data_IF_225886056020
#
_entry.id   IF_225886056020
#
_cell.length_a   1.000
_cell.length_b   1.000
_cell.length_c   1.000
_cell.angle_alpha   90.00
_cell.angle_beta   90.00
_cell.angle_gamma   90.00
#
_symmetry.space_group_name_H-M   'P 1'
#
loop_
_entity.id
_entity.type
_entity.pdbx_description
1 polymer ?
#
# COMPACT_ATOMS: atom_id res chain seq x y z
N UNK A 1 -17.48 9.65 13.92
CA UNK A 1 -17.35 8.77 12.96
C UNK A 1 -16.25 9.02 11.86
N UNK A 2 -15.29 8.08 12.44
CA UNK A 2 -13.97 8.05 11.77
C UNK A 2 -14.18 7.73 10.40
N UNK A 3 -14.15 8.37 9.32
CA UNK A 3 -14.04 7.75 7.80
C UNK A 3 -12.67 6.51 7.82
N UNK A 4 -13.02 5.65 7.33
CA UNK A 4 -12.41 4.75 7.39
C UNK A 4 -11.56 4.68 5.73
N UNK A 5 -10.22 5.28 5.99
CA UNK A 5 -9.73 5.54 4.62
C UNK A 5 -9.46 3.97 3.82
N UNK A 6 -10.23 4.41 2.45
CA UNK A 6 -10.31 3.13 1.99
C UNK A 6 -8.63 3.14 0.93
N UNK A 7 -8.24 2.08 0.74
CA UNK A 7 -7.32 2.16 -0.26
C UNK A 7 -7.23 2.60 -1.48
N UNK A 8 -8.15 2.63 -2.11
CA UNK A 8 -8.62 3.12 -3.41
C UNK A 8 -8.68 5.03 -3.65
N UNK A 9 -8.91 5.57 -2.09
CA UNK A 9 -8.78 6.62 -1.81
C UNK A 9 -7.40 6.98 -1.52
N UNK A 10 -6.85 6.28 -0.68
CA UNK A 10 -5.25 6.33 -0.38
C UNK A 10 -4.43 6.43 -1.51
N UNK A 11 -4.99 5.53 -2.73
CA UNK A 11 -4.27 5.40 -3.54
C UNK A 11 -4.36 6.75 -5.19
N UNK A 12 -5.46 7.47 -4.84
CA UNK A 12 -5.81 8.14 -5.25
C UNK A 12 -4.64 9.44 -5.28
N UNK A 13 -4.70 9.49 -3.78
CA UNK A 13 -3.92 10.63 -2.97
C UNK A 13 -2.64 10.82 -3.39
N UNK A 14 -1.55 9.53 -3.72
CA UNK A 14 -0.53 9.92 -4.32
C UNK A 14 -0.53 10.93 -5.60
N UNK A 15 0.87 11.35 -5.29
CA UNK A 15 1.26 11.90 -6.78
C UNK A 15 1.23 11.09 -8.14
N UNK A 16 0.65 11.29 -8.96
CA UNK A 16 0.61 10.45 -10.09
C UNK A 16 2.15 9.59 -10.50
N UNK A 17 3.37 10.52 -10.50
CA UNK A 17 4.69 10.26 -10.20
C UNK A 17 4.75 8.80 -9.68
N UNK A 18 4.55 9.06 -8.63
CA UNK A 18 4.34 7.88 -7.61
C UNK A 18 3.61 7.22 -7.89
N UNK A 19 2.58 6.82 -8.55
CA UNK A 19 1.40 6.04 -9.08
C UNK A 19 2.16 5.08 -9.82
N UNK A 20 2.73 5.82 -11.09
CA UNK A 20 3.41 5.16 -12.00
C UNK A 20 4.01 4.66 -11.40
N UNK A 21 5.52 4.95 -10.89
CA UNK A 21 6.40 4.10 -10.21
C UNK A 21 6.12 2.83 -9.60
N UNK A 22 5.06 3.27 -8.72
CA UNK A 22 4.62 1.93 -8.00
C UNK A 22 3.57 0.68 -9.07
N UNK A 23 3.03 1.24 -9.84
CA UNK A 23 2.37 0.96 -11.39
C UNK A 23 3.66 0.00 -11.61
N UNK A 24 4.74 0.70 -11.92
CA UNK A 24 5.69 -0.37 -12.76
C UNK A 24 5.89 -1.45 -11.84
N UNK A 25 6.47 -1.20 -10.43
CA UNK A 25 6.85 -2.30 -9.93
C UNK A 25 5.93 -3.58 -9.50
N UNK A 26 4.22 -3.06 -9.41
CA UNK A 26 3.28 -3.81 -9.37
C UNK A 26 3.48 -5.05 -10.72
N UNK A 27 3.71 -4.35 -11.57
CA UNK A 27 4.13 -5.39 -12.83
C UNK A 27 5.05 -6.59 -13.07
N UNK A 28 5.94 -6.00 -12.45
CA UNK A 28 6.95 -6.84 -12.19
C UNK A 28 7.13 -7.58 -10.60
N UNK A 29 5.89 -7.72 -10.04
CA UNK A 29 5.81 -8.47 -9.00
C UNK A 29 5.49 -10.08 -9.27
N UNK A 30 5.74 -11.09 -9.36
CA UNK A 30 5.51 -12.40 -8.87
C UNK A 30 4.60 -12.90 -8.54
N UNK A 31 4.59 -11.95 -7.17
CA UNK A 31 3.36 -12.25 -6.57
C UNK A 31 1.82 -11.68 -6.66
N UNK A 32 1.72 -10.59 -7.08
CA UNK A 32 0.65 -9.95 -7.70
C UNK A 32 -0.30 -10.73 -8.84
N UNK A 33 0.11 -11.56 -9.36
CA UNK A 33 -0.82 -12.21 -10.50
C UNK A 33 -2.14 -12.20 -10.46
N UNK A 34 -2.61 -12.27 -9.66
CA UNK A 34 -4.63 -12.31 -9.63
C UNK A 34 -4.39 -10.46 -9.63
N UNK A 35 -4.30 -9.76 -8.96
CA UNK A 35 -4.46 -8.09 -9.34
C UNK A 35 -4.16 -7.85 -10.45
N UNK A 36 -2.95 -8.18 -11.07
CA UNK A 36 -2.47 -8.20 -12.37
C UNK A 36 -3.66 -8.62 -13.85
N UNK A 37 -3.89 -10.02 -12.89
CA UNK A 37 -4.93 -9.99 -14.14
C UNK A 37 -6.07 -8.81 -13.96
N UNK A 38 -7.08 -8.58 -12.75
CA UNK A 38 -7.98 -7.78 -13.09
C UNK A 38 -7.78 -6.33 -13.53
N UNK A 39 -6.58 -6.01 -13.08
CA UNK A 39 -5.63 -4.48 -14.25
C UNK A 39 -5.73 -4.48 -15.13
N UNK A 40 -5.15 -5.82 -15.92
CA UNK A 40 -5.69 -6.39 -17.72
C UNK A 40 -7.19 -6.16 -17.93
N UNK A 41 -7.62 -6.62 -17.12
CA UNK A 41 -9.31 -6.42 -17.72
C UNK A 41 -9.78 -4.85 -17.68
N UNK A 42 -9.52 -3.91 -17.06
CA UNK A 42 -9.75 -2.83 -16.07
C UNK A 42 -9.08 -1.69 -17.78
N UNK A 43 -8.01 -1.91 -17.60
CA UNK A 43 -7.05 -1.23 -18.87
C UNK A 43 -7.73 -1.95 -20.22
N UNK A 44 -8.02 -2.75 -20.38
CA UNK A 44 -8.86 -3.06 -21.40
C UNK A 44 -9.87 -2.62 -22.14
N UNK A 45 -10.78 -2.56 -20.96
CA UNK A 45 -11.87 -1.55 -20.82
C UNK A 45 -12.22 -0.49 -21.15
N UNK A 46 -11.09 0.07 -20.62
CA UNK A 46 -10.56 1.68 -20.89
C UNK A 46 -10.30 2.00 -22.12
N UNK A 47 -9.26 1.32 -22.80
CA UNK A 47 -8.66 1.26 -23.77
C UNK A 47 -9.44 0.98 -25.17
N UNK A 48 -10.36 0.21 -25.18
CA UNK A 48 -10.80 -0.50 -25.57
C UNK A 48 -10.08 -1.50 -26.68
N UNK A 49 -9.49 -2.37 -26.01
CA UNK A 49 -8.28 -3.50 -26.43
C UNK A 49 -8.81 -4.57 -25.61
N UNK A 50 -8.17 -5.77 -26.62
CA UNK A 50 -8.64 -7.39 -26.15
C UNK A 50 -7.49 -7.47 -24.69
N UNK A 51 -7.91 -8.15 -23.96
CA UNK A 51 -7.14 -8.73 -22.64
C UNK A 51 -5.57 -8.85 -23.44
N UNK A 52 -5.52 -9.59 -24.08
CA UNK A 52 -4.59 -10.37 -24.77
C UNK A 52 -3.36 -9.26 -25.27
N UNK A 53 -3.85 -7.96 -25.64
CA UNK A 53 -2.99 -6.98 -26.32
C UNK A 53 -2.54 -6.05 -25.46
N UNK A 54 -3.44 -6.17 -24.15
CA UNK A 54 -3.10 -5.22 -22.85
C UNK A 54 -1.98 -6.06 -22.20
N UNK A 55 -1.53 -7.86 -21.98
CA UNK A 55 -0.49 -8.41 -21.90
C UNK A 55 0.71 -8.09 -22.19
N UNK A 56 0.38 -8.00 -23.60
CA UNK A 56 1.36 -7.54 -24.71
C UNK A 56 1.95 -6.05 -25.02
N UNK A 57 1.35 -5.40 -24.50
CA UNK A 57 1.90 -3.93 -23.56
C UNK A 57 3.66 -3.76 -23.00
N UNK A 58 4.40 -2.94 -23.06
CA UNK A 58 5.36 -2.81 -22.68
C UNK A 58 4.79 -2.72 -20.65
N UNK A 59 5.43 -2.78 -20.05
CA UNK A 59 5.60 -2.58 -18.68
C UNK A 59 5.36 -0.80 -18.17
N UNK A 60 6.39 0.21 -18.96
CA UNK A 60 5.75 1.25 -18.92
C UNK A 60 4.25 1.64 -18.74
N UNK A 61 4.17 1.35 -20.30
CA UNK A 61 2.85 1.54 -20.75
C UNK A 61 1.94 1.32 -20.10
N UNK A 62 1.63 -0.26 -19.25
CA UNK A 62 0.90 -0.68 -18.59
C UNK A 62 0.66 0.05 -17.46
N UNK A 63 1.37 0.77 -16.62
CA UNK A 63 1.97 1.09 -15.44
C UNK A 63 1.29 2.85 -15.62
N UNK A 64 1.66 3.25 -16.93
CA UNK A 64 0.51 4.69 -16.82
C UNK A 64 -0.61 4.56 -17.14
N UNK A 65 -1.46 3.38 -17.83
CA UNK A 65 -2.59 3.63 -18.01
C UNK A 65 -3.36 3.00 -16.14
N UNK A 66 -2.72 1.92 -15.71
CA UNK A 66 -3.19 2.02 -14.20
C UNK A 66 -3.07 3.54 -13.44
N UNK A 67 -1.78 3.55 -13.21
CA UNK A 67 -1.71 5.06 -12.38
C UNK A 67 -2.83 5.80 -12.61
N UNK A 68 -3.27 6.46 -13.98
CA UNK A 68 -4.12 7.25 -14.47
C UNK A 68 -5.47 6.84 -14.04
N UNK A 69 -5.91 5.66 -14.02
CA UNK A 69 -7.72 4.88 -13.48
C UNK A 69 -7.93 5.81 -12.64
N UNK A 70 -9.14 5.95 -12.39
CA UNK A 70 -10.63 6.81 -11.45
C UNK A 70 -10.70 5.58 -10.74
N UNK A 71 -11.37 4.36 -11.60
CA UNK A 71 -12.38 3.14 -11.09
C UNK A 71 -11.31 1.58 -10.74
N UNK A 72 -10.26 2.13 -10.08
CA UNK A 72 -8.87 1.20 -9.03
C UNK A 72 -10.10 0.34 -7.79
N UNK A 73 -10.23 -0.59 -7.81
CA UNK A 73 -10.71 -1.57 -6.77
C UNK A 73 -10.09 -1.52 -5.37
N UNK A 74 -10.32 -1.56 -4.69
CA UNK A 74 -9.97 -1.36 -3.10
C UNK A 74 -8.89 -2.76 -2.96
N UNK A 75 -9.29 -3.86 -3.28
CA UNK A 75 -8.16 -4.76 -3.23
C UNK A 75 -6.91 -4.64 -3.94
N UNK A 76 -7.41 -4.12 -5.11
CA UNK A 76 -6.33 -3.83 -6.37
C UNK A 76 -5.52 -2.13 -5.67
N UNK A 77 -5.97 -1.74 -5.54
CA UNK A 77 -5.55 -0.20 -4.56
C UNK A 77 -4.53 -1.15 -3.44
N UNK A 78 -5.39 -1.84 -2.28
CA UNK A 78 -3.99 -2.15 -1.56
C UNK A 78 -2.99 -3.03 -2.11
N UNK A 79 -2.93 -3.32 -3.48
CA UNK A 79 -1.68 -4.09 -3.35
C UNK A 79 -0.85 -3.28 -4.22
N UNK A 80 -1.69 -2.02 -5.07
CA UNK A 80 -1.16 -0.75 -5.86
C UNK A 80 0.19 -0.24 -3.97
N UNK A 81 -0.69 -0.31 -3.49
CA UNK A 81 0.07 0.56 -2.09
C UNK A 81 1.05 -0.47 -1.36
N UNK A 82 1.16 -1.15 -1.22
CA UNK A 82 2.09 -2.41 -0.87
C UNK A 82 3.74 -2.33 -1.66
N UNK A 83 3.19 -2.11 -3.00
CA UNK A 83 4.37 -2.20 -4.26
C UNK A 83 5.03 -0.45 -3.60
N UNK A 84 3.94 0.40 -3.63
CA UNK A 84 4.60 1.50 -3.49
C UNK A 84 5.13 1.56 -1.70
N UNK A 85 4.74 1.07 -1.23
CA UNK A 85 5.71 1.41 -0.08
C UNK A 85 6.91 0.41 0.22
N UNK A 86 7.00 -0.79 -0.57
CA UNK A 86 8.52 -1.37 -0.58
C UNK A 86 9.05 -0.83 -1.20
N UNK A 87 8.98 -0.27 -2.86
CA UNK A 87 9.30 0.75 -3.58
C UNK A 87 10.08 2.09 -2.65
N UNK A 88 9.28 3.08 -2.06
CA UNK A 88 9.56 4.13 -1.63
C UNK A 88 9.65 4.15 -0.07
N UNK A 89 9.28 3.41 0.81
CA UNK A 89 9.07 3.17 2.10
C UNK A 89 9.75 2.72 3.27
N UNK A 90 10.59 1.83 2.39
CA UNK A 90 11.32 0.91 3.41
C UNK A 90 11.85 1.22 4.55
N UNK A 91 12.79 2.51 4.48
CA UNK A 91 13.16 3.27 5.51
C UNK A 91 11.93 2.85 7.01
N UNK A 92 11.11 3.53 6.53
CA UNK A 92 9.90 4.03 7.49
C UNK A 92 9.19 2.23 7.74
N UNK A 93 9.04 1.53 7.29
CA UNK A 93 8.35 0.43 7.18
C UNK A 93 9.38 -0.56 8.35
N UNK A 94 10.54 -0.56 8.15
CA UNK A 94 11.59 -1.11 8.90
C UNK A 94 12.11 -0.25 10.13
N UNK A 95 11.89 0.82 10.49
CA UNK A 95 12.19 1.57 11.71
C UNK A 95 10.59 1.07 12.42
N UNK A 96 9.70 1.32 12.17
CA UNK A 96 8.14 0.87 12.74
C UNK A 96 8.46 -0.51 13.10
N UNK A 97 8.50 -1.59 12.30
CA UNK A 97 8.83 -2.93 12.87
C UNK A 97 9.89 -3.04 13.91
N UNK A 98 11.03 -2.42 13.39
CA UNK A 98 12.02 -2.97 14.75
C UNK A 98 11.76 -2.06 15.74
N UNK A 99 10.75 -1.10 16.00
CA UNK A 99 10.57 -0.79 17.29
C UNK A 99 9.59 -1.85 18.03
N UNK A 100 8.77 -1.99 17.44
CA UNK A 100 7.62 -3.63 17.78
C UNK A 100 8.21 -4.67 17.91
N UNK A 101 9.89 -5.15 17.46
CA UNK A 101 10.70 -6.14 17.74
C UNK A 101 9.81 -7.08 16.67
N UNK A 102 9.06 -6.79 15.08
CA UNK A 102 8.67 -7.88 14.66
C UNK A 102 9.47 -8.09 13.34
N UNK A 103 10.00 -9.53 13.63
CA UNK A 103 10.74 -9.43 12.32
C UNK A 103 10.60 -9.51 10.74
N UNK A 104 11.64 -8.57 10.14
CA UNK A 104 11.19 -7.84 8.67
C UNK A 104 12.27 -8.06 7.90
N UNK A 105 12.33 -7.88 6.51
CA UNK A 105 13.52 -7.95 5.72
C UNK A 105 13.19 -6.78 5.02
N UNK A 106 13.58 -5.29 5.88
CA UNK A 106 13.52 -4.42 4.88
C UNK A 106 11.94 -3.68 4.88
N UNK A 107 11.89 -3.74 5.69
CA UNK A 107 10.32 -3.32 5.85
C UNK A 107 9.17 -4.53 5.73
N UNK A 108 9.78 -5.57 5.20
CA UNK A 108 8.55 -6.32 4.50
C UNK A 108 8.37 -7.93 5.91
N UNK A 109 7.34 -7.52 6.67
CA UNK A 109 7.56 -8.30 7.29
C UNK A 109 7.46 -10.28 6.84
N UNK A 110 8.27 -10.80 7.36
CA UNK A 110 8.73 -12.15 7.36
C UNK A 110 8.21 -13.22 8.21
N UNK A 111 7.45 -12.80 9.21
CA UNK A 111 7.02 -13.57 10.34
C UNK A 111 4.90 -13.88 9.65
N UNK A 112 5.18 -15.35 9.44
CA UNK A 112 3.87 -15.93 8.92
C UNK A 112 2.66 -15.60 9.78
N UNK A 113 2.79 -15.32 11.41
CA UNK A 113 1.90 -15.11 11.98
C UNK A 113 2.19 -14.09 13.46
N UNK A 114 2.28 -12.76 12.85
CA UNK A 114 2.91 -11.56 13.93
C UNK A 114 1.50 -11.69 14.91
N UNK A 115 2.09 -11.58 16.35
CA UNK A 115 1.19 -11.14 17.16
C UNK A 115 0.61 -9.32 17.42
N UNK A 116 -0.51 -9.18 17.50
CA UNK A 116 -0.81 -7.74 17.90
C UNK A 116 0.21 -7.49 18.71
N UNK A 117 0.91 -6.13 18.62
CA UNK A 117 1.67 -5.22 19.28
C UNK A 117 1.02 -5.20 20.88
N UNK A 118 1.47 -5.14 21.60
CA UNK A 118 1.01 -4.60 23.00
C UNK A 118 0.99 -2.99 22.71
N UNK A 119 -0.38 -2.55 23.81
CA UNK A 119 -0.54 -1.08 23.33
C UNK A 119 -0.02 0.08 23.67
N UNK A 120 1.30 -0.52 24.61
CA UNK A 120 2.25 0.54 25.12
C UNK A 120 3.35 0.50 24.06
N UNK A 121 3.63 -0.71 23.59
CA UNK A 121 4.39 -0.80 22.78
C UNK A 121 4.42 -0.01 21.27
N UNK A 122 2.98 -0.40 21.01
CA UNK A 122 2.48 0.27 19.34
C UNK A 122 2.26 1.88 19.51
N UNK A 123 2.31 2.41 20.93
CA UNK A 123 2.04 3.60 21.35
C UNK A 123 3.46 4.15 21.22
N UNK A 124 4.42 4.03 21.60
CA UNK A 124 5.66 4.46 21.44
C UNK A 124 6.22 4.22 19.95
N UNK A 125 5.97 3.05 19.21
CA UNK A 125 6.28 3.26 17.81
C UNK A 125 6.00 3.77 17.17
N UNK A 126 4.45 4.15 17.21
CA UNK A 126 3.88 5.14 16.27
C UNK A 126 4.19 6.87 16.52
N UNK A 127 4.58 6.95 17.68
CA UNK A 127 5.13 8.18 18.10
C UNK A 127 6.11 8.21 17.51
N UNK A 128 6.74 7.52 17.27
CA UNK A 128 8.30 7.81 17.14
C UNK A 128 8.15 7.95 15.21
N UNK A 129 7.73 6.86 14.69
CA UNK A 129 7.39 7.47 13.55
C UNK A 129 7.05 8.68 13.06
N UNK A 130 5.46 9.21 14.13
CA UNK A 130 5.34 11.08 13.82
C UNK A 130 6.28 11.53 14.10
N UNK A 131 7.58 11.75 14.88
CA UNK A 131 8.78 12.39 14.77
C UNK A 131 9.37 12.22 13.73
N UNK A 132 10.06 10.55 13.25
CA UNK A 132 10.89 10.70 12.24
C UNK A 132 10.33 11.57 10.60
N UNK A 133 9.05 10.84 10.65
CA UNK A 133 8.59 10.66 8.83
C UNK A 133 7.12 11.60 9.02
N UNK A 134 7.24 12.12 7.50
CA UNK A 134 6.30 13.22 7.45
C UNK A 134 4.86 12.03 7.72
N UNK A 135 4.27 13.30 8.24
CA UNK A 135 2.63 12.87 8.71
C UNK A 135 1.32 11.98 7.73
N UNK A 136 1.68 12.50 6.77
CA UNK A 136 0.85 12.02 5.45
C UNK A 136 1.33 10.39 4.76
N UNK A 137 2.55 10.22 5.33
CA UNK A 137 3.68 8.87 4.70
C UNK A 137 3.44 8.08 6.14
N UNK A 138 3.16 8.38 6.97
CA UNK A 138 2.74 8.09 8.35
C UNK A 138 1.36 6.89 8.23
N UNK A 139 0.08 8.44 7.79
CA UNK A 139 -1.06 7.90 8.05
C UNK A 139 -1.22 7.33 6.88
N UNK A 140 -0.80 7.03 5.56
CA UNK A 140 -0.99 5.89 4.64
C UNK A 140 -0.49 4.40 4.90
N UNK A 141 0.55 5.15 5.32
CA UNK A 141 1.33 3.53 6.21
C UNK A 141 0.16 2.67 7.21
N UNK A 142 0.31 3.28 8.46
CA UNK A 142 -1.13 3.13 8.94
C UNK A 142 -2.47 2.27 8.48
N UNK A 143 -2.76 3.22 7.80
CA UNK A 143 -3.89 2.64 7.48
C UNK A 143 -4.06 1.51 6.18
N UNK A 144 -2.70 0.85 5.46
CA UNK A 144 -2.71 0.39 4.56
C UNK A 144 -2.46 -0.76 5.38
N UNK A 145 -1.33 -0.75 6.97
CA UNK A 145 -1.69 -1.99 7.75
C UNK A 145 -2.93 -2.51 8.46
N UNK A 146 -3.54 -1.19 8.38
CA UNK A 146 -5.04 -1.93 8.88
C UNK A 146 -5.88 -2.29 7.77
N UNK A 147 -5.90 -2.46 6.87
CA UNK A 147 -6.44 -2.74 5.66
C UNK A 147 -5.91 -4.07 5.16
N UNK A 148 -5.09 -4.40 5.21
CA UNK A 148 -3.97 -6.00 5.22
C UNK A 148 -4.31 -6.43 6.49
N UNK A 149 -4.64 -6.36 7.54
CA UNK A 149 -4.85 -7.04 8.19
C UNK A 149 -5.13 -5.92 9.70
N UNK A 150 -6.64 -6.41 9.92
CA UNK A 150 -7.14 -5.91 11.35
C UNK A 150 -6.76 -6.06 12.54
N UNK A 151 -6.91 -7.52 12.50
CA UNK A 151 -6.70 -8.47 13.76
C UNK A 151 -5.76 -7.95 14.60
N UNK A 152 -4.35 -7.60 13.27
CA UNK A 152 -2.63 -7.89 14.53
C UNK A 152 -2.98 -5.76 14.42
N UNK A 153 -3.59 -5.36 13.55
CA UNK A 153 -3.24 -4.21 13.65
C UNK A 153 -4.34 -3.23 14.25
N UNK A 154 -4.98 -3.50 14.71
CA UNK A 154 -6.62 -2.82 14.96
C UNK A 154 -6.05 -2.10 16.23
N UNK A 155 -5.39 -1.98 17.20
CA UNK A 155 -4.83 -0.49 17.98
C UNK A 155 -4.43 0.54 17.20
N UNK A 156 -3.94 0.43 15.98
CA UNK A 156 -4.10 1.64 15.34
C UNK A 156 -5.38 2.32 15.20
N UNK A 157 -6.77 1.87 15.18
CA UNK A 157 -7.77 2.17 14.87
C UNK A 157 -7.61 3.79 16.03
N UNK A 158 -8.47 4.53 15.43
CA UNK A 158 -8.37 6.07 16.13
C UNK A 158 -7.22 6.80 16.51
N UNK A 159 -6.69 6.56 16.06
CA UNK A 159 -4.89 7.37 16.86
C UNK A 159 -4.84 8.65 15.87
N UNK A 160 -4.27 9.67 16.31
CA UNK A 160 -4.41 10.75 15.33
C UNK A 160 -3.42 10.70 14.23
N UNK A 161 -2.58 10.08 14.42
CA UNK A 161 -1.63 9.75 13.67
C UNK A 161 -2.84 9.80 11.68
N UNK A 162 -3.11 8.83 11.56
CA UNK A 162 -4.67 8.28 11.02
C UNK A 162 -5.24 9.22 10.31
N UNK A 163 -5.08 10.83 10.76
CA UNK A 163 -6.02 11.89 10.48
C UNK A 163 -4.86 12.69 9.35
N UNK A 164 -3.79 11.99 9.23
CA UNK A 164 -3.04 13.00 8.35
C UNK A 164 -3.13 12.84 6.89
N UNK A 165 -3.90 11.07 6.30
CA UNK A 165 -3.94 10.66 5.27
C UNK A 165 -4.83 11.73 4.25
#
# INVERSE_FOLDING_TARGET
MSDEMRPARLWRNLPLDLRVSASSAFWTDEQSALEQAEAVGLIARQIKFRTKSVITLPVEKKAKHLAGMAGVSDLLAARLLVSYHLQHQRAMMGRFLDELGITHENGLITDESPSAPAPETLDKAAKTLATEFPDADVARYFWTLLWQDPETWGGLRGRPELGAA
#
